data_IF_404250863559
#
_entry.id   IF_404250863559
#
_cell.length_a   1.000
_cell.length_b   1.000
_cell.length_c   1.000
_cell.angle_alpha   90.00
_cell.angle_beta   90.00
_cell.angle_gamma   90.00
#
_symmetry.space_group_name_H-M   'P 1'
#
loop_
_entity.id
_entity.type
_entity.pdbx_description
1 polymer ?
#
# COMPACT_ATOMS: atom_id res chain seq x y z
N UNK A 1 28.64 20.00 10.01
CA UNK A 1 28.62 18.38 10.31
C UNK A 1 27.44 17.25 9.95
N UNK A 2 26.73 17.26 8.97
CA UNK A 2 25.80 16.29 8.24
C UNK A 2 25.95 15.22 8.81
N UNK A 3 25.53 14.37 9.60
CA UNK A 3 25.33 12.67 9.50
C UNK A 3 24.92 12.67 8.41
N UNK A 4 25.31 12.28 7.43
CA UNK A 4 24.69 11.24 6.03
C UNK A 4 24.11 9.55 6.59
N UNK A 5 23.50 9.51 7.66
CA UNK A 5 22.36 8.60 7.63
C UNK A 5 22.31 8.25 6.39
N UNK A 6 22.38 7.38 5.83
CA UNK A 6 22.24 6.33 4.54
C UNK A 6 20.81 5.67 5.15
N UNK A 7 19.55 6.54 4.85
CA UNK A 7 18.18 6.53 5.05
C UNK A 7 18.29 5.19 3.73
N UNK A 8 18.05 3.64 4.12
CA UNK A 8 17.34 2.82 3.34
C UNK A 8 15.83 3.61 3.47
N UNK A 9 14.99 3.87 2.42
CA UNK A 9 13.86 4.69 2.66
C UNK A 9 12.61 3.83 2.58
N UNK A 10 13.16 2.55 2.61
CA UNK A 10 12.05 1.24 3.00
C UNK A 10 11.98 0.76 4.19
N UNK A 11 13.33 1.48 5.47
CA UNK A 11 13.42 0.82 6.44
C UNK A 11 12.40 1.57 7.88
N UNK A 12 11.88 0.61 8.96
CA UNK A 12 11.45 1.11 9.93
C UNK A 12 12.34 2.02 10.73
N UNK A 13 11.72 3.42 11.12
CA UNK A 13 12.49 4.36 11.91
C UNK A 13 12.96 3.85 13.43
N UNK A 14 12.79 2.26 13.95
CA UNK A 14 13.41 1.52 14.57
C UNK A 14 14.55 0.66 14.10
N UNK A 15 13.82 0.22 13.10
CA UNK A 15 15.58 -0.14 12.17
C UNK A 15 16.79 0.88 11.96
N UNK A 16 16.37 2.11 11.79
CA UNK A 16 17.26 3.10 11.27
C UNK A 16 17.98 3.27 12.63
N UNK A 17 17.41 3.42 14.00
CA UNK A 17 17.73 3.78 15.15
C UNK A 17 18.92 2.72 15.43
N UNK A 18 18.79 1.60 15.63
CA UNK A 18 19.35 0.20 15.42
C UNK A 18 20.70 0.06 14.81
N UNK A 19 20.65 0.59 13.11
CA UNK A 19 21.63 0.50 12.54
C UNK A 19 22.74 1.82 12.63
N UNK A 20 22.39 2.81 13.12
CA UNK A 20 22.81 4.17 13.19
C UNK A 20 23.64 4.51 14.51
N UNK A 21 22.72 3.73 15.61
CA UNK A 21 23.08 3.60 16.97
C UNK A 21 22.47 5.23 17.41
N UNK A 22 21.57 5.87 16.89
CA UNK A 22 21.21 6.98 17.12
C UNK A 22 19.81 7.00 18.00
N UNK A 23 19.49 7.81 18.73
CA UNK A 23 18.43 7.62 19.38
C UNK A 23 17.27 8.07 18.39
N UNK A 24 16.00 7.33 18.59
CA UNK A 24 14.98 7.17 18.12
C UNK A 24 14.52 9.23 17.72
N UNK A 25 14.40 9.46 18.85
CA UNK A 25 13.75 11.17 18.55
C UNK A 25 14.83 11.96 17.45
N UNK A 26 16.27 11.87 17.69
CA UNK A 26 17.09 12.36 16.80
C UNK A 26 17.00 11.88 15.56
N UNK A 27 16.52 10.54 15.24
CA UNK A 27 16.05 10.31 13.88
C UNK A 27 14.43 10.62 13.47
N UNK A 28 13.91 10.75 14.13
CA UNK A 28 12.84 11.66 13.52
C UNK A 28 12.77 12.74 13.72
N UNK A 29 14.00 14.14 14.27
CA UNK A 29 14.22 14.86 14.00
C UNK A 29 15.01 15.74 12.89
N UNK A 30 15.74 14.38 12.36
CA UNK A 30 16.43 14.48 10.84
C UNK A 30 15.37 14.21 9.65
N UNK A 31 13.90 13.16 10.38
CA UNK A 31 13.40 12.93 9.25
C UNK A 31 12.87 14.18 8.64
N UNK A 32 11.49 14.81 10.07
CA UNK A 32 10.88 16.22 10.05
C UNK A 32 12.24 17.27 9.09
N UNK A 33 13.21 17.80 9.26
CA UNK A 33 13.94 18.67 8.64
C UNK A 33 14.29 18.28 7.24
N UNK A 34 14.79 16.95 7.07
CA UNK A 34 14.70 16.55 5.71
C UNK A 34 13.49 16.62 4.79
N UNK A 35 12.08 16.77 5.82
CA UNK A 35 10.85 16.68 4.97
C UNK A 35 10.49 15.35 4.31
N UNK A 36 11.10 14.23 5.01
CA UNK A 36 11.17 12.68 4.89
C UNK A 36 9.37 12.70 5.21
N UNK A 37 8.61 11.80 4.74
CA UNK A 37 7.41 11.40 5.88
C UNK A 37 6.96 9.76 4.69
N UNK A 38 6.70 9.13 5.98
CA UNK A 38 6.02 7.82 5.42
C UNK A 38 4.95 7.72 4.54
N UNK A 39 5.18 7.36 3.58
CA UNK A 39 4.12 6.81 2.77
C UNK A 39 3.81 5.38 2.35
N UNK A 40 2.36 5.19 2.58
CA UNK A 40 2.09 3.93 2.08
C UNK A 40 1.99 3.71 0.76
N UNK A 41 2.61 2.51 -0.23
CA UNK A 41 2.50 2.55 -1.85
C UNK A 41 1.14 1.48 -1.63
N UNK A 42 0.44 2.00 -2.70
CA UNK A 42 -1.09 1.19 -3.14
C UNK A 42 -0.69 0.74 -4.52
N UNK A 43 -0.14 -0.52 -4.42
CA UNK A 43 -0.11 -1.05 -5.21
C UNK A 43 -1.97 -1.87 -5.88
N UNK A 44 -2.19 -0.63 -7.16
CA UNK A 44 -3.71 -0.86 -7.40
C UNK A 44 -3.11 -2.19 -9.00
N UNK A 45 -3.94 -3.06 -9.07
CA UNK A 45 -4.46 -4.21 -10.71
C UNK A 45 -4.43 -2.80 -11.24
N UNK A 46 -3.43 -2.95 -12.47
CA UNK A 46 -3.47 -2.31 -13.87
C UNK A 46 -4.94 -2.47 -14.44
N UNK A 47 -5.97 -1.56 -14.43
CA UNK A 47 -6.70 -1.82 -15.54
C UNK A 47 -6.55 -1.72 -17.20
N UNK A 48 -6.61 -2.50 -17.69
CA UNK A 48 -6.34 -2.18 -19.22
C UNK A 48 -7.82 -1.61 -19.81
N UNK A 49 -7.70 -1.49 -20.74
CA UNK A 49 -8.96 -0.35 -21.36
C UNK A 49 -10.25 -1.07 -22.00
N UNK A 50 -10.15 -2.48 -21.97
CA UNK A 50 -11.18 -2.91 -21.64
C UNK A 50 -11.72 -3.55 -20.27
N UNK A 51 -10.98 -3.08 -19.35
CA UNK A 51 -11.51 -3.90 -17.82
C UNK A 51 -13.04 -2.87 -17.64
N UNK A 52 -13.39 -1.32 -17.92
CA UNK A 52 -14.23 -0.55 -17.27
C UNK A 52 -15.35 -1.18 -18.24
N UNK A 53 -15.46 -1.86 -19.56
CA UNK A 53 -16.49 -2.49 -20.15
C UNK A 53 -17.23 -3.55 -20.01
N UNK A 54 -15.77 -4.88 -19.89
CA UNK A 54 -16.28 -5.96 -19.23
C UNK A 54 -16.77 -5.65 -17.53
N UNK A 55 -16.28 -4.69 -16.89
CA UNK A 55 -16.80 -4.50 -15.55
C UNK A 55 -18.47 -3.94 -15.38
N UNK A 56 -18.87 -3.20 -16.40
CA UNK A 56 -20.01 -2.70 -16.72
C UNK A 56 -20.82 -3.60 -17.85
N UNK A 57 -20.83 -4.41 -17.87
CA UNK A 57 -21.15 -5.90 -18.75
C UNK A 57 -21.64 -6.51 -17.24
N UNK A 58 -20.85 -6.94 -16.84
CA UNK A 58 -20.85 -8.25 -15.42
C UNK A 58 -22.08 -7.55 -14.73
N UNK A 59 -21.87 -6.21 -14.46
CA UNK A 59 -22.78 -5.82 -13.56
C UNK A 59 -23.96 -5.81 -14.46
N UNK A 60 -24.36 -5.23 -15.20
CA UNK A 60 -25.53 -5.16 -16.28
C UNK A 60 -26.30 -6.50 -16.09
N UNK A 61 -25.29 -8.00 -16.22
CA UNK A 61 -25.73 -9.06 -16.24
C UNK A 61 -26.09 -9.28 -15.27
N UNK A 62 -25.73 -9.30 -14.01
CA UNK A 62 -25.71 -9.53 -12.53
C UNK A 62 -27.65 -8.96 -12.15
N UNK A 63 -27.74 -7.53 -12.51
CA UNK A 63 -28.39 -6.61 -12.07
C UNK A 63 -29.85 -7.35 -12.90
N UNK A 64 -29.94 -7.57 -14.17
CA UNK A 64 -31.22 -8.37 -14.60
C UNK A 64 -31.41 -9.50 -14.46
N UNK A 65 -29.86 -10.78 -13.68
CA UNK A 65 -30.53 -12.14 -13.34
C UNK A 65 -30.61 -11.82 -12.00
N UNK A 66 -30.65 -10.65 -11.55
CA UNK A 66 -31.02 -10.34 -10.04
C UNK A 66 -32.51 -9.98 -9.85
N UNK A 67 -33.17 -9.09 -11.25
CA UNK A 67 -34.28 -8.81 -11.56
C UNK A 67 -35.19 -9.71 -12.09
N UNK A 68 -34.92 -11.40 -12.61
CA UNK A 68 -35.51 -12.09 -13.43
C UNK A 68 -35.58 -13.32 -11.88
N UNK A 69 -35.14 -13.28 -10.58
CA UNK A 69 -34.84 -13.77 -9.50
C UNK A 69 -34.16 -14.96 -9.82
N UNK A 70 -33.52 -15.21 -10.66
CA UNK A 70 -32.56 -16.13 -11.64
C UNK A 70 -31.51 -16.43 -10.71
N UNK A 71 -30.76 -15.33 -9.94
CA UNK A 71 -29.77 -15.09 -8.85
C UNK A 71 -30.18 -14.59 -7.67
N UNK A 72 -30.20 -15.30 -6.41
CA UNK A 72 -29.91 -14.64 -4.90
C UNK A 72 -29.52 -14.17 -4.09
N UNK A 73 -29.24 -12.43 -3.86
CA UNK A 73 -28.50 -12.45 -3.35
C UNK A 73 -27.69 -12.62 -1.88
N UNK A 74 -28.89 -12.68 -1.54
CA UNK A 74 -28.58 -13.59 0.03
C UNK A 74 -28.36 -15.21 -0.01
N UNK A 75 -28.46 -15.75 -1.06
CA UNK A 75 -27.26 -17.01 -1.51
C UNK A 75 -25.88 -16.96 -1.83
N UNK A 76 -25.10 -15.49 -2.19
CA UNK A 76 -24.12 -15.38 -2.78
C UNK A 76 -22.98 -15.66 -1.72
N UNK A 77 -22.19 -16.94 -2.23
CA UNK A 77 -21.03 -16.51 -0.99
C UNK A 77 -19.54 -16.42 -1.63
N UNK A 78 -19.22 -15.24 -1.02
CA UNK A 78 -17.92 -15.00 -1.70
C UNK A 78 -17.04 -15.50 -0.51
N UNK A 79 -15.77 -15.98 -1.51
CA UNK A 79 -14.58 -16.36 -0.74
C UNK A 79 -13.41 -15.58 -1.39
N UNK A 80 -12.37 -15.49 -0.85
CA UNK A 80 -11.01 -15.32 -1.44
C UNK A 80 -9.93 -15.65 -1.00
N UNK A 81 -8.67 -15.98 -1.84
CA UNK A 81 -7.56 -17.10 -1.35
C UNK A 81 -6.75 -16.03 -0.61
N UNK A 82 -5.81 -16.37 0.32
CA UNK A 82 -4.67 -15.53 0.80
C UNK A 82 -3.64 -16.87 1.18
N UNK A 83 -2.54 -15.95 0.68
CA UNK A 83 -1.21 -16.94 0.58
C UNK A 83 -0.38 -16.49 2.10
N UNK A 84 -0.39 -17.00 2.55
CA UNK A 84 1.02 -16.71 3.66
C UNK A 84 2.55 -17.46 3.93
N UNK A 85 3.09 -16.94 3.40
CA UNK A 85 4.86 -17.99 3.26
C UNK A 85 5.50 -17.71 4.71
N UNK A 86 5.76 -18.50 5.60
CA UNK A 86 6.98 -18.65 6.46
C UNK A 86 8.28 -17.79 6.42
N UNK A 87 8.70 -17.95 5.07
CA UNK A 87 9.89 -17.55 5.06
C UNK A 87 10.30 -15.33 3.81
N UNK A 88 10.08 -14.66 4.94
CA UNK A 88 10.45 -13.47 5.38
C UNK A 88 9.97 -12.45 4.03
N UNK A 89 9.00 -12.96 2.96
CA UNK A 89 8.34 -11.60 2.46
C UNK A 89 7.24 -10.89 2.92
N UNK A 90 8.23 -9.93 3.30
CA UNK A 90 7.29 -8.55 4.59
C UNK A 90 6.30 -8.38 3.31
N UNK A 91 5.22 -8.57 4.51
CA UNK A 91 3.64 -8.05 4.21
C UNK A 91 3.57 -6.50 3.65
N UNK A 92 3.78 -6.99 1.91
CA UNK A 92 3.30 -5.19 1.52
C UNK A 92 2.82 -3.92 1.87
N UNK A 93 1.10 -4.88 2.80
CA UNK A 93 0.50 -4.12 3.30
C UNK A 93 1.29 -3.68 4.51
N UNK A 94 2.47 -3.87 5.03
CA UNK A 94 3.72 -3.22 6.46
C UNK A 94 4.77 -2.43 5.43
N UNK A 95 4.70 -2.24 4.12
CA UNK A 95 5.70 -1.16 3.77
C UNK A 95 5.08 -0.09 3.47
N UNK A 96 6.19 0.62 4.22
CA UNK A 96 6.01 2.23 4.03
C UNK A 96 7.60 2.54 3.74
N UNK A 97 7.38 3.84 2.48
CA UNK A 97 8.31 4.00 2.11
C UNK A 97 8.49 5.87 2.89
N UNK A 98 9.92 6.21 2.92
CA UNK A 98 10.49 7.27 3.37
C UNK A 98 10.51 8.52 2.29
N UNK A 99 9.34 9.19 2.28
CA UNK A 99 9.44 10.24 0.46
C UNK A 99 9.72 11.17 0.49
N UNK A 100 10.24 12.12 -0.11
CA UNK A 100 10.18 13.86 0.37
C UNK A 100 9.02 14.59 -0.18
N UNK A 101 8.69 15.84 0.59
CA UNK A 101 7.16 16.32 0.12
C UNK A 101 7.47 17.72 -0.27
N UNK A 102 7.18 17.60 -1.82
CA UNK A 102 7.34 19.28 -2.37
C UNK A 102 6.49 19.83 -2.45
N UNK A 103 6.09 20.60 -2.00
CA UNK A 103 4.71 21.88 -2.60
C UNK A 103 3.29 20.98 -2.47
N UNK A 104 3.00 20.06 -1.69
CA UNK A 104 1.72 19.57 -1.36
C UNK A 104 1.74 18.44 -2.50
N UNK A 105 2.39 17.87 -2.95
CA UNK A 105 2.54 16.73 -3.85
C UNK A 105 3.75 16.10 -3.34
N UNK A 106 3.47 14.38 -3.25
CA UNK A 106 4.40 13.15 -3.07
C UNK A 106 4.93 13.21 -4.42
N UNK A 107 6.25 13.16 -4.25
CA UNK A 107 7.23 12.72 -5.10
C UNK A 107 7.52 11.42 -5.37
#
# INVERSE_FOLDING_TARGET
>A
MGILVQVNLTSSTHHITRQSNVNHATVLRCLYKEKLHAYKITFTQKLTEDDPDRRMEFCEMLMENLDRNEIDIDTILFSDELTFTLNRDVNRQNCRWLILKKGGKWL
#
